data_IF_899550847478
#
_entry.id   IF_899550847478
#
_cell.length_a   1.000
_cell.length_b   1.000
_cell.length_c   1.000
_cell.angle_alpha   90.00
_cell.angle_beta   90.00
_cell.angle_gamma   90.00
#
_symmetry.space_group_name_H-M   'P 1'
#
loop_
_entity.id
_entity.type
_entity.pdbx_description
1 polymer ?
#
# COMPACT_ATOMS: atom_id res chain seq x y z
N UNK A 1 24.70 26.01 11.93
CA UNK A 1 25.25 26.14 10.91
C UNK A 1 24.59 24.73 10.04
N UNK A 2 23.65 24.99 9.11
CA UNK A 2 23.26 24.40 8.18
C UNK A 2 24.21 23.47 7.22
N UNK A 3 24.36 21.90 7.41
CA UNK A 3 24.86 21.24 6.88
C UNK A 3 24.52 21.11 5.48
N UNK A 4 25.16 21.29 4.63
CA UNK A 4 25.31 21.70 3.26
C UNK A 4 24.73 20.29 2.29
N UNK A 5 25.54 19.39 3.24
CA UNK A 5 24.73 17.46 2.27
C UNK A 5 23.42 16.92 3.41
N UNK A 6 23.42 17.98 4.17
CA UNK A 6 22.05 17.49 4.75
C UNK A 6 21.10 18.22 3.97
N UNK A 7 21.35 19.31 3.32
CA UNK A 7 20.33 20.13 2.53
C UNK A 7 19.71 18.90 1.02
N UNK A 8 21.00 18.22 0.71
CA UNK A 8 20.79 17.29 -0.12
C UNK A 8 19.87 16.57 0.05
N UNK A 9 19.69 15.73 0.90
CA UNK A 9 18.68 15.31 1.29
C UNK A 9 17.61 15.17 1.49
N UNK A 10 17.27 16.54 1.84
CA UNK A 10 15.86 16.99 2.42
C UNK A 10 15.29 17.63 1.18
N UNK A 11 16.01 18.34 0.31
CA UNK A 11 15.47 19.32 -1.34
C UNK A 11 14.39 18.35 -2.11
N UNK A 12 14.88 17.18 -2.36
CA UNK A 12 13.66 16.87 -3.06
C UNK A 12 12.73 14.90 -3.25
N UNK A 13 13.32 14.21 -2.13
CA UNK A 13 13.05 13.14 -2.48
C UNK A 13 11.75 12.39 -1.06
N UNK A 14 11.19 12.73 -0.87
CA UNK A 14 10.23 11.77 -0.12
C UNK A 14 8.93 11.17 -0.75
N UNK A 15 9.15 9.69 -0.67
CA UNK A 15 7.96 8.92 -1.20
C UNK A 15 6.79 9.19 -1.07
N UNK A 16 6.20 10.11 -2.18
CA UNK A 16 5.02 10.47 -2.18
C UNK A 16 4.54 9.39 -3.36
N UNK A 17 3.53 8.55 -3.05
CA UNK A 17 2.07 9.11 -3.71
C UNK A 17 0.95 7.75 -3.31
N UNK A 18 -0.01 8.19 -2.86
CA UNK A 18 -0.82 8.14 -1.66
C UNK A 18 -2.31 8.17 -1.62
N UNK A 19 -3.05 8.06 -0.81
CA UNK A 19 -4.56 8.56 -0.46
C UNK A 19 -5.58 6.98 -0.13
N UNK A 20 -5.34 6.55 0.60
CA UNK A 20 -6.40 6.10 1.13
C UNK A 20 -7.27 6.79 2.07
N UNK A 21 -8.63 7.07 2.50
CA UNK A 21 -9.50 8.31 2.82
C UNK A 21 -10.32 7.47 4.26
N UNK A 22 -9.99 7.57 5.46
CA UNK A 22 -10.51 6.76 6.29
C UNK A 22 -11.68 7.69 7.02
N UNK A 23 -13.21 7.87 7.30
CA UNK A 23 -13.62 8.65 7.98
C UNK A 23 -13.90 7.48 9.21
N UNK A 24 -13.95 8.55 10.49
CA UNK A 24 -14.17 7.92 11.58
C UNK A 24 -15.61 8.36 11.70
N UNK A 25 -16.20 7.24 12.91
CA UNK A 25 -17.82 7.11 13.33
C UNK A 25 -18.20 8.54 13.79
N UNK A 26 -17.33 9.34 14.52
CA UNK A 26 -17.56 10.49 15.06
C UNK A 26 -18.24 11.70 14.55
N UNK A 27 -17.52 11.21 13.35
CA UNK A 27 -18.83 12.22 12.21
C UNK A 27 -20.00 11.60 11.40
N UNK A 28 -19.98 10.96 11.49
CA UNK A 28 -21.32 9.54 10.68
C UNK A 28 -22.78 9.22 11.36
N UNK A 29 -23.68 9.48 10.88
CA UNK A 29 -25.31 9.69 11.36
C UNK A 29 -25.38 8.34 11.01
N UNK A 30 -25.17 7.34 11.99
CA UNK A 30 -25.32 6.23 11.86
C UNK A 30 -27.11 5.43 11.15
N UNK A 31 -27.84 6.41 11.53
CA UNK A 31 -29.34 6.02 11.36
C UNK A 31 -29.82 6.47 9.76
N UNK A 32 -29.47 6.75 8.56
CA UNK A 32 -29.16 7.35 7.29
C UNK A 32 -28.79 6.73 6.27
N UNK A 33 -28.46 5.46 6.23
CA UNK A 33 -28.05 4.94 4.97
C UNK A 33 -27.41 3.56 5.41
N UNK A 34 -28.22 2.45 5.53
CA UNK A 34 -28.05 1.35 5.38
C UNK A 34 -28.08 0.56 3.89
N UNK A 35 -27.44 1.05 3.32
CA UNK A 35 -26.87 0.20 1.72
C UNK A 35 -25.72 -1.06 2.23
N UNK A 36 -26.15 -2.16 1.90
CA UNK A 36 -25.29 -3.11 1.98
C UNK A 36 -23.87 -2.83 1.27
N UNK A 37 -22.90 -3.22 1.68
CA UNK A 37 -21.85 -2.57 1.33
C UNK A 37 -21.58 -3.57 -0.52
N UNK A 38 -21.27 -2.99 -1.42
CA UNK A 38 -20.96 -3.40 -2.93
C UNK A 38 -19.69 -4.43 -2.14
N UNK A 39 -18.79 -3.93 -1.61
CA UNK A 39 -17.79 -4.46 -1.45
C UNK A 39 -17.72 -5.51 -0.60
N UNK A 40 -17.29 -6.80 -0.04
CA UNK A 40 -17.38 -7.03 1.13
C UNK A 40 -16.04 -7.07 2.08
N UNK A 41 -16.18 -7.22 3.20
CA UNK A 41 -15.69 -6.73 4.47
C UNK A 41 -14.58 -8.01 4.75
N UNK A 42 -13.16 -7.39 4.66
CA UNK A 42 -12.25 -8.52 5.63
C UNK A 42 -12.59 -9.26 7.23
N UNK A 43 -13.59 -7.72 7.67
CA UNK A 43 -13.49 -8.21 9.08
C UNK A 43 -14.69 -6.98 9.31
N UNK A 44 -15.54 -7.91 10.50
CA UNK A 44 -16.66 -7.04 10.48
C UNK A 44 -17.00 -5.29 11.03
N UNK A 45 -16.05 -4.87 11.27
CA UNK A 45 -15.18 -3.69 11.94
C UNK A 45 -15.01 -2.74 10.46
N UNK A 46 -15.70 -3.12 9.69
CA UNK A 46 -15.24 -2.25 8.43
C UNK A 46 -16.53 -2.40 7.63
N UNK A 47 -17.10 -0.94 7.33
CA UNK A 47 -18.26 -0.89 6.50
C UNK A 47 -18.10 0.09 5.77
N UNK A 48 -19.17 0.79 4.52
CA UNK A 48 -19.57 1.74 3.85
C UNK A 48 -18.24 1.68 2.83
N UNK A 49 -17.62 0.20 2.33
CA UNK A 49 -16.66 0.16 1.51
C UNK A 49 -16.93 0.83 0.41
N UNK A 50 -15.97 1.88 -0.45
CA UNK A 50 -16.19 2.25 -1.52
C UNK A 50 -14.90 2.50 -2.53
N UNK A 51 -14.93 1.90 -3.52
CA UNK A 51 -13.55 2.76 -4.66
C UNK A 51 -13.84 3.84 -5.76
N UNK A 52 -12.73 4.88 -6.00
CA UNK A 52 -12.97 5.75 -6.75
C UNK A 52 -11.77 5.85 -7.87
N UNK A 53 -12.60 6.34 -8.74
CA UNK A 53 -11.46 6.77 -10.18
C UNK A 53 -11.07 5.38 -10.66
N UNK A 54 -11.91 4.65 -11.49
CA UNK A 54 -11.77 3.42 -11.49
C UNK A 54 -10.01 3.72 -13.17
N UNK A 55 -9.19 2.76 -13.37
CA UNK A 55 -8.37 3.18 -14.18
C UNK A 55 -8.71 2.60 -15.62
N UNK A 56 -8.07 3.22 -16.26
CA UNK A 56 -8.32 2.86 -18.04
C UNK A 56 -7.00 1.89 -18.20
N UNK A 57 -7.16 0.71 -19.13
CA UNK A 57 -6.15 -0.16 -19.74
C UNK A 57 -4.68 0.23 -19.77
N UNK A 58 -4.89 1.56 -20.24
CA UNK A 58 -3.71 2.01 -20.79
C UNK A 58 -2.92 2.60 -19.30
N UNK A 59 -3.99 3.18 -18.50
CA UNK A 59 -2.71 3.89 -16.90
C UNK A 59 -2.75 1.94 -16.50
N UNK A 60 -3.54 1.43 -16.46
CA UNK A 60 -2.66 0.02 -15.80
C UNK A 60 -1.36 -0.57 -16.39
N UNK A 61 -1.43 -0.42 -17.62
CA UNK A 61 -0.41 -0.92 -18.54
C UNK A 61 1.18 -0.25 -18.07
N UNK A 62 1.43 1.39 -18.25
CA UNK A 62 1.99 2.62 -17.55
C UNK A 62 2.57 2.21 -16.27
N UNK A 63 1.78 1.92 -15.67
CA UNK A 63 2.27 1.58 -13.94
C UNK A 63 2.65 0.14 -14.01
N UNK A 64 2.70 -0.33 -14.95
CA UNK A 64 3.83 -1.82 -14.78
C UNK A 64 2.49 -3.16 -14.31
N UNK A 65 1.37 -2.78 -14.04
CA UNK A 65 0.61 -3.75 -13.50
C UNK A 65 -0.42 -4.23 -15.06
N UNK A 66 -1.13 -5.43 -14.15
CA UNK A 66 -1.77 -6.55 -14.96
C UNK A 66 -3.28 -6.62 -14.83
N UNK A 67 -3.98 -6.00 -15.89
CA UNK A 67 -5.44 -6.49 -15.98
C UNK A 67 -5.86 -7.29 -15.84
N UNK A 68 -5.37 -8.54 -16.92
CA UNK A 68 -5.73 -9.93 -16.73
C UNK A 68 -5.00 -10.70 -16.43
N UNK A 69 -4.74 -12.08 -15.71
CA UNK A 69 -3.92 -12.66 -15.36
C UNK A 69 -4.19 -14.62 -15.29
N UNK A 70 -3.18 -15.45 -15.60
CA UNK A 70 -3.46 -16.66 -16.03
C UNK A 70 -3.05 -17.30 -14.81
N UNK A 71 -3.11 -18.58 -14.63
CA UNK A 71 -3.07 -19.82 -13.34
C UNK A 71 -1.41 -19.39 -13.24
N UNK A 72 -0.30 -19.23 -14.46
CA UNK A 72 0.97 -19.08 -14.13
C UNK A 72 1.54 -18.41 -13.37
N UNK A 73 0.38 -17.09 -13.49
CA UNK A 73 1.19 -16.00 -12.86
C UNK A 73 1.51 -15.89 -11.17
N UNK A 74 2.49 -14.91 -10.97
CA UNK A 74 2.48 -14.85 -9.67
C UNK A 74 1.42 -14.57 -8.70
N UNK A 75 0.49 -13.63 -9.32
CA UNK A 75 -0.77 -12.98 -9.31
C UNK A 75 -1.83 -14.01 -8.97
N UNK A 76 -1.62 -14.96 -9.67
CA UNK A 76 -2.99 -15.74 -9.33
C UNK A 76 -2.35 -16.88 -7.49
N UNK A 77 -1.48 -17.12 -7.26
CA UNK A 77 -0.90 -17.06 -5.99
C UNK A 77 -1.15 -16.45 -4.67
N UNK A 78 -0.91 -15.35 -5.08
CA UNK A 78 -0.88 -14.03 -4.21
C UNK A 78 -2.64 -13.47 -3.88
N UNK A 79 -3.42 -13.56 -4.86
CA UNK A 79 -4.79 -13.84 -4.96
C UNK A 79 -5.29 -14.51 -4.21
N UNK A 80 -4.74 -15.97 -4.26
CA UNK A 80 -5.35 -17.07 -3.62
C UNK A 80 -5.18 -17.12 -2.38
N UNK A 81 -3.69 -16.95 -2.02
CA UNK A 81 -3.83 -16.44 -0.53
C UNK A 81 -3.95 -15.65 0.36
N UNK A 82 -4.26 -14.54 -0.15
CA UNK A 82 -5.42 -13.04 0.67
C UNK A 82 -6.77 -13.20 0.65
N UNK A 83 -7.51 -14.24 -0.03
CA UNK A 83 -8.75 -15.08 -0.04
C UNK A 83 -8.57 -15.87 0.81
N UNK A 84 -7.50 -16.75 1.44
CA UNK A 84 -7.44 -17.79 2.23
C UNK A 84 -7.55 -17.07 3.92
N UNK A 85 -6.61 -16.15 3.70
CA UNK A 85 -5.87 -15.81 4.75
C UNK A 85 -7.08 -14.29 5.51
N UNK A 86 -7.50 -14.15 4.75
CA UNK A 86 -8.53 -12.50 4.96
C UNK A 86 -10.08 -13.28 5.23
N UNK A 87 -10.11 -13.95 4.15
CA UNK A 87 -11.61 -14.03 3.79
C UNK A 87 -12.43 -16.14 4.14
N UNK A 88 -11.08 -16.53 4.39
CA UNK A 88 -11.34 -17.63 4.87
C UNK A 88 -11.94 -18.81 3.15
N UNK A 89 -11.49 -18.13 2.13
CA UNK A 89 -11.80 -19.00 0.86
C UNK A 89 -10.78 -19.28 0.16
N UNK A 90 -10.97 -20.79 0.43
CA UNK A 90 -10.42 -22.09 -0.28
C UNK A 90 -10.31 -22.28 -1.85
N UNK A 91 -11.36 -21.63 -2.54
CA UNK A 91 -11.61 -22.06 -3.53
C UNK A 91 -10.73 -21.42 -4.79
N UNK A 92 -11.17 -22.49 -6.07
CA UNK A 92 -10.15 -22.22 -7.12
C UNK A 92 -10.64 -20.74 -7.56
N UNK A 93 -9.57 -19.67 -8.00
CA UNK A 93 -10.16 -18.32 -8.38
C UNK A 93 -10.50 -18.34 -10.21
N UNK A 94 -11.64 -18.78 -10.59
CA UNK A 94 -12.31 -18.40 -11.74
C UNK A 94 -12.02 -17.02 -12.77
N UNK A 95 -12.62 -16.20 -11.93
CA UNK A 95 -12.26 -14.86 -12.50
C UNK A 95 -10.86 -14.21 -12.84
N UNK A 96 -10.64 -14.17 -13.90
CA UNK A 96 -8.89 -13.26 -14.07
C UNK A 96 -8.59 -11.89 -14.44
N UNK A 97 -10.18 -10.98 -14.41
CA UNK A 97 -9.74 -9.59 -14.11
C UNK A 97 -9.65 -8.85 -13.25
N UNK A 98 -8.77 -7.75 -13.15
CA UNK A 98 -8.85 -7.32 -11.95
C UNK A 98 -8.80 -5.89 -12.11
N UNK A 99 -9.73 -4.80 -11.56
CA UNK A 99 -10.46 -3.82 -11.88
C UNK A 99 -9.47 -2.50 -10.99
N UNK A 100 -8.88 -1.88 -11.15
CA UNK A 100 -8.00 -0.60 -10.87
C UNK A 100 -8.50 0.08 -10.71
N UNK A 101 -7.78 1.18 -9.18
CA UNK A 101 -8.90 2.58 -8.76
C UNK A 101 -7.76 3.59 -7.71
N UNK A 102 -8.23 4.16 -8.39
CA UNK A 102 -6.88 5.60 -7.69
C UNK A 102 -7.56 5.22 -6.07
N UNK A 103 -8.21 5.19 -5.47
CA UNK A 103 -8.75 5.42 -3.69
C UNK A 103 -9.64 4.58 -3.63
N UNK A 104 -9.33 4.07 -2.27
CA UNK A 104 -10.52 3.38 -1.42
C UNK A 104 -10.98 4.41 -0.20
N UNK A 105 -12.23 4.05 0.25
CA UNK A 105 -12.50 4.70 1.68
C UNK A 105 -13.46 3.56 2.05
N UNK A 106 -13.55 3.93 3.40
CA UNK A 106 -13.85 2.99 4.06
C UNK A 106 -14.25 3.40 6.01
N UNK A 107 -15.64 3.47 6.41
CA UNK A 107 -15.68 3.67 7.85
C UNK A 107 -15.12 2.25 8.74
N UNK A 108 -14.42 2.39 10.00
CA UNK A 108 -14.18 1.84 11.07
C UNK A 108 -14.79 1.77 12.37
N UNK A 109 -15.34 0.68 13.08
CA UNK A 109 -16.20 0.45 14.80
C UNK A 109 -14.98 -0.05 15.07
N UNK A 110 -13.98 0.45 15.68
CA UNK A 110 -13.17 -0.04 16.22
C UNK A 110 -12.28 1.54 16.95
N UNK A 111 -12.24 1.47 18.46
CA UNK A 111 -11.11 2.70 19.23
C UNK A 111 -9.73 2.04 19.06
N UNK A 112 -8.69 3.27 19.72
CA UNK A 112 -7.37 2.82 19.26
C UNK A 112 -6.58 1.82 19.97
N UNK A 113 -6.03 1.17 19.34
CA UNK A 113 -4.27 0.39 19.85
C UNK A 113 -4.15 -0.75 18.48
N UNK A 114 -2.77 -0.68 18.22
CA UNK A 114 -2.21 -1.63 17.83
C UNK A 114 -0.86 -1.22 18.42
N UNK A 115 -0.13 -1.38 19.57
CA UNK A 115 1.24 -1.50 20.05
C UNK A 115 2.00 -2.67 19.23
N UNK A 116 2.34 -3.01 17.85
CA UNK A 116 2.71 -3.97 17.26
C UNK A 116 3.70 -3.49 16.83
N UNK A 117 4.36 -4.43 16.40
CA UNK A 117 5.98 -4.36 15.38
C UNK A 117 5.45 -3.83 14.19
N UNK A 118 5.99 -2.32 14.04
CA UNK A 118 5.44 -1.54 12.77
C UNK A 118 6.29 -2.41 11.45
N UNK A 119 5.39 -2.78 10.30
CA UNK A 119 6.19 -3.17 9.06
C UNK A 119 6.18 -2.07 7.96
N UNK A 120 7.06 -1.69 6.78
CA UNK A 120 6.56 -0.92 6.22
C UNK A 120 6.00 -1.43 4.80
N UNK A 121 4.99 -0.69 4.28
CA UNK A 121 4.95 -1.03 2.75
C UNK A 121 4.72 0.38 1.88
N UNK A 122 4.42 -0.11 0.41
CA UNK A 122 4.46 1.19 -0.57
C UNK A 122 3.10 0.57 -1.05
N UNK A 123 2.01 0.98 -1.41
CA UNK A 123 0.65 0.62 -1.88
C UNK A 123 1.32 1.02 -3.76
N UNK A 124 1.38 -0.06 -4.29
CA UNK A 124 1.28 0.13 -5.48
C UNK A 124 -0.06 -0.41 -6.51
N UNK A 125 -0.71 -0.57 -5.79
CA UNK A 125 -2.14 -0.24 -6.47
C UNK A 125 -3.34 -1.04 -5.72
N UNK A 126 -4.26 -0.38 -5.97
CA UNK A 126 -5.85 -0.47 -5.26
C UNK A 126 -6.47 -1.40 -6.56
N UNK A 127 -6.71 -2.52 -6.16
CA UNK A 127 -8.10 -3.31 -7.14
C UNK A 127 -8.80 -3.82 -6.53
N UNK A 128 -10.68 -4.27 -7.35
CA UNK A 128 -11.27 -4.95 -7.12
C UNK A 128 -10.98 -6.20 -7.76
N UNK A 129 -11.69 -7.84 -7.45
CA UNK A 129 -11.63 -8.64 -7.85
C UNK A 129 -13.41 -9.16 -7.44
N UNK A 130 -13.86 -10.34 -8.33
CA UNK A 130 -14.94 -10.72 -8.14
C UNK A 130 -14.90 -12.05 -7.91
N UNK A 131 -15.67 -12.75 -7.03
CA UNK A 131 -14.91 -13.87 -6.73
C UNK A 131 -16.09 -14.97 -7.04
N UNK A 132 -15.65 -16.15 -6.92
CA UNK A 132 -16.81 -17.23 -7.67
C UNK A 132 -17.98 -16.94 -6.69
N UNK A 133 -18.66 -16.72 -5.79
CA UNK A 133 -19.70 -16.60 -4.55
C UNK A 133 -20.29 -15.01 -5.70
N UNK A 134 -19.76 -14.75 -6.64
CA UNK A 134 -20.40 -13.37 -7.29
C UNK A 134 -19.89 -11.80 -6.78
N UNK A 135 -19.18 -11.90 -5.59
CA UNK A 135 -19.24 -11.13 -4.55
C UNK A 135 -17.95 -10.20 -4.95
N UNK A 136 -17.74 -8.81 -4.74
CA UNK A 136 -16.56 -8.28 -5.04
C UNK A 136 -16.18 -7.93 -3.74
N UNK A 137 -14.23 -7.85 -4.10
CA UNK A 137 -13.41 -8.24 -2.79
C UNK A 137 -12.56 -7.09 -3.30
N UNK A 138 -12.23 -6.12 -2.14
CA UNK A 138 -10.67 -5.37 -2.69
C UNK A 138 -9.67 -5.45 -1.76
N UNK A 139 -8.70 -5.26 -2.48
CA UNK A 139 -6.93 -6.03 -2.08
C UNK A 139 -6.06 -4.34 -2.47
N UNK A 140 -5.42 -4.39 -1.83
CA UNK A 140 -3.85 -3.69 -2.39
C UNK A 140 -3.22 -4.70 -2.85
N UNK A 141 -2.23 -3.88 -3.33
CA UNK A 141 -0.84 -4.50 -4.33
C UNK A 141 0.14 -3.65 -3.48
N UNK A 142 0.96 -4.39 -2.53
CA UNK A 142 2.17 -3.87 -1.60
C UNK A 142 3.06 -4.05 -2.18
N UNK A 143 4.57 -3.19 -2.39
CA UNK A 143 5.98 -3.56 -2.33
C UNK A 143 6.59 -2.95 -0.28
N UNK A 144 7.05 -4.25 -0.05
CA UNK A 144 7.51 -4.52 1.34
C UNK A 144 8.94 -3.31 1.45
N UNK A 145 8.60 -2.56 2.38
CA UNK A 145 10.93 -2.48 2.61
C UNK A 145 10.98 -3.54 3.83
N UNK A 146 11.72 -3.81 3.57
CA UNK A 146 13.01 -4.52 4.73
C UNK A 146 14.10 -3.86 5.12
N UNK A 147 14.41 -4.26 6.11
CA UNK A 147 15.50 -4.06 7.01
C UNK A 147 17.04 -4.40 6.33
N UNK A 148 17.64 -3.74 5.99
CA UNK A 148 19.28 -4.22 5.53
C UNK A 148 19.70 -4.54 6.50
N UNK A 149 19.93 -4.31 7.41
CA UNK A 149 20.50 -4.11 8.90
C UNK A 149 21.84 -3.24 8.72
N UNK A 150 21.72 -2.25 7.68
CA UNK A 150 22.79 -1.39 7.73
C UNK A 150 22.49 -0.40 8.02
N UNK A 151 23.48 1.14 8.72
CA UNK A 151 22.87 2.07 8.87
C UNK A 151 23.78 3.19 8.01
N UNK A 152 22.95 4.50 7.77
CA UNK A 152 23.81 5.76 6.96
C UNK A 152 24.74 6.67 7.90
N UNK A 153 26.46 6.57 7.40
CA UNK A 153 27.29 6.79 8.38
C UNK A 153 26.93 8.13 8.87
N UNK A 154 26.62 8.87 8.19
CA UNK A 154 26.24 9.91 8.74
C UNK A 154 25.10 10.76 9.63
N UNK A 155 23.64 10.02 9.23
CA UNK A 155 22.80 10.30 10.07
C UNK A 155 22.11 9.32 11.31
N UNK A 156 23.14 8.00 11.34
CA UNK A 156 22.60 6.74 11.48
C UNK A 156 21.21 6.55 11.64
N UNK A 157 20.69 6.58 10.14
CA UNK A 157 19.15 6.53 10.08
C UNK A 157 19.35 4.76 9.18
N UNK A 158 18.70 4.16 9.74
CA UNK A 158 18.54 2.77 9.41
C UNK A 158 18.02 3.18 7.88
N UNK A 159 18.79 1.57 7.19
CA UNK A 159 18.56 1.30 5.58
C UNK A 159 17.71 0.71 5.45
N UNK A 160 16.60 1.21 4.37
CA UNK A 160 15.71 -0.09 4.37
C UNK A 160 15.87 -0.72 2.50
N UNK A 161 16.03 -2.15 2.40
CA UNK A 161 15.57 -1.59 1.04
C UNK A 161 13.82 -1.95 0.35
N UNK A 162 13.64 -1.38 -0.36
CA UNK A 162 12.22 -1.53 -1.38
C UNK A 162 12.40 -2.83 -2.17
N UNK A 163 11.23 -3.33 -1.80
CA UNK A 163 11.45 -4.91 -2.61
C UNK A 163 11.00 -4.66 -4.18
N UNK A 164 11.65 -5.43 -5.09
CA UNK A 164 11.96 -5.41 -6.29
C UNK A 164 10.13 -6.41 -6.70
N UNK A 165 9.82 -6.00 -7.89
CA UNK A 165 8.56 -6.33 -8.25
C UNK A 165 8.02 -7.84 -8.56
N UNK A 166 9.79 -8.14 -9.16
CA UNK A 166 10.23 -9.32 -9.40
C UNK A 166 10.44 -10.30 -8.28
N UNK A 167 10.58 -9.91 -7.09
CA UNK A 167 10.53 -10.47 -5.82
C UNK A 167 9.94 -10.91 -5.44
N UNK A 168 9.29 -12.57 -5.61
CA UNK A 168 8.19 -13.28 -5.11
C UNK A 168 8.67 -13.74 -3.67
N UNK A 169 9.73 -12.91 -2.89
CA UNK A 169 9.50 -13.59 -1.45
C UNK A 169 8.71 -13.58 -0.35
N UNK A 170 8.04 -12.44 -0.70
CA UNK A 170 7.20 -11.14 0.10
C UNK A 170 5.84 -11.59 -0.78
N UNK A 171 4.44 -12.11 0.07
CA UNK A 171 3.37 -11.86 -0.92
C UNK A 171 3.23 -10.20 -1.06
N UNK A 172 2.41 -9.89 -2.27
CA UNK A 172 2.20 -8.48 -2.70
C UNK A 172 1.07 -8.25 -2.36
N UNK A 173 -0.35 -9.02 -2.27
CA UNK A 173 -1.86 -9.06 -2.52
C UNK A 173 -2.12 -9.14 -1.31
N UNK A 174 -3.06 -7.97 -0.45
CA UNK A 174 -3.00 -7.84 0.61
C UNK A 174 -4.61 -7.27 0.95
N UNK A 175 -5.10 -8.03 1.83
CA UNK A 175 -7.01 -7.33 2.29
C UNK A 175 -6.53 -5.64 2.85
N UNK A 176 -7.10 -4.35 2.37
CA UNK A 176 -6.89 -2.99 2.87
C UNK A 176 -6.96 -3.03 4.53
N UNK A 177 -7.26 -3.72 5.10
CA UNK A 177 -7.76 -3.69 6.67
C UNK A 177 -6.10 -4.37 7.73
N UNK A 178 -5.13 -4.45 6.82
CA UNK A 178 -3.62 -4.19 7.19
C UNK A 178 -2.82 -3.10 7.44
N UNK A 179 -3.26 -2.28 6.83
CA UNK A 179 -2.70 -0.78 6.61
C UNK A 179 -3.14 0.04 7.61
N UNK A 180 -2.39 0.58 8.41
CA UNK A 180 -2.00 1.34 9.44
C UNK A 180 -3.32 2.59 9.24
N UNK A 181 -3.70 3.74 9.99
CA UNK A 181 -4.95 4.55 9.67
C UNK A 181 -4.16 5.46 9.88
N UNK A 182 -2.92 5.61 9.38
CA UNK A 182 -2.22 7.25 9.09
C UNK A 182 -1.49 7.28 8.16
N UNK A 183 -1.14 7.37 7.13
CA UNK A 183 -0.31 7.16 6.13
C UNK A 183 0.46 8.50 6.12
N UNK A 184 2.21 7.50 6.70
CA UNK A 184 2.73 8.64 7.23
C UNK A 184 4.32 8.81 6.41
N UNK A 185 5.06 9.60 6.15
CA UNK A 185 5.95 9.66 5.10
C UNK A 185 7.23 9.37 6.20
N UNK A 186 7.77 8.03 5.48
CA UNK A 186 8.62 7.54 6.77
C UNK A 186 9.52 7.15 6.01
N UNK A 187 9.85 7.59 4.80
CA UNK A 187 11.10 6.72 4.24
C UNK A 187 11.63 8.34 3.38
N UNK A 188 13.11 8.66 3.07
CA UNK A 188 13.60 9.61 2.22
C UNK A 188 14.74 8.53 0.86
N UNK A 189 14.50 8.61 -0.13
CA UNK A 189 15.64 7.79 -1.16
C UNK A 189 16.74 8.15 -0.56
N UNK A 190 17.47 7.03 -0.47
CA UNK A 190 18.88 7.24 -0.27
C UNK A 190 19.97 7.03 -1.77
N UNK A 191 19.58 8.58 -2.47
CA UNK A 191 20.34 8.65 -3.40
C UNK A 191 21.74 8.37 -3.09
N UNK A 192 22.45 7.49 -4.07
CA UNK A 192 24.03 7.40 -4.23
C UNK A 192 24.87 8.71 -5.07
N UNK A 193 24.36 8.85 -6.28
CA UNK A 193 25.03 9.58 -7.36
C UNK A 193 25.13 11.05 -6.84
N UNK A 194 25.94 11.89 -6.97
CA UNK A 194 25.83 13.17 -6.97
C UNK A 194 24.43 14.22 -7.06
N UNK A 195 23.16 14.12 -6.64
CA UNK A 195 22.02 14.30 -6.75
C UNK A 195 21.57 15.51 -6.99
N UNK A 196 22.35 16.47 -7.87
CA UNK A 196 22.22 17.52 -8.63
C UNK A 196 21.39 18.14 -9.33
N UNK A 197 21.03 16.85 -10.44
CA UNK A 197 20.23 17.53 -11.36
C UNK A 197 19.25 16.60 -12.05
N UNK A 198 19.48 15.25 -11.76
CA UNK A 198 18.92 14.26 -11.93
C UNK A 198 18.61 12.79 -10.35
N UNK A 199 18.08 12.03 -10.11
CA UNK A 199 17.79 11.29 -9.30
C UNK A 199 17.76 9.82 -9.38
N UNK A 200 18.92 8.69 -9.86
CA UNK A 200 18.82 7.44 -9.85
C UNK A 200 18.45 6.69 -8.99
N UNK A 201 17.17 5.86 -9.10
CA UNK A 201 16.05 5.29 -8.07
C UNK A 201 16.37 3.63 -8.28
N UNK A 202 17.43 3.45 -9.19
CA UNK A 202 18.04 1.98 -9.40
C UNK A 202 18.72 0.64 -8.18
N UNK A 203 18.78 1.71 -7.08
CA UNK A 203 19.37 1.47 -5.90
C UNK A 203 18.46 0.54 -5.12
N UNK A 204 17.23 1.33 -5.16
CA UNK A 204 15.90 1.16 -4.08
C UNK A 204 16.18 0.87 -2.36
N UNK A 205 17.22 1.68 -2.00
CA UNK A 205 17.62 1.66 -0.80
C UNK A 205 16.82 3.24 -0.25
N UNK A 206 16.13 3.40 1.26
CA UNK A 206 15.92 4.40 1.92
C UNK A 206 16.01 4.64 3.05
N UNK A 207 16.49 5.63 3.63
CA UNK A 207 16.40 6.08 5.01
C UNK A 207 15.38 5.98 5.83
N UNK A 208 15.37 5.40 6.62
CA UNK A 208 14.37 5.49 7.78
C UNK A 208 13.85 6.73 8.40
N UNK A 209 13.07 7.72 8.14
CA UNK A 209 12.89 8.77 9.36
C UNK A 209 12.43 8.67 10.19
N UNK A 210 13.11 8.93 10.97
CA UNK A 210 12.88 9.06 12.50
C UNK A 210 12.88 10.70 12.94
N UNK A 211 13.52 12.00 12.16
CA UNK A 211 14.27 13.01 12.61
C UNK A 211 13.35 13.83 12.28
N UNK A 212 13.03 14.18 11.20
CA UNK A 212 12.11 14.86 10.03
C UNK A 212 10.69 15.04 10.46
N UNK A 213 10.19 15.74 11.25
CA UNK A 213 9.11 16.17 12.02
C UNK A 213 8.43 16.84 10.84
N UNK A 214 7.22 16.38 10.47
CA UNK A 214 6.27 17.67 9.70
C UNK A 214 5.66 18.76 10.26
N UNK A 215 7.07 19.88 9.64
CA UNK A 215 6.36 21.02 10.32
C UNK A 215 4.26 21.43 9.69
N UNK A 216 4.13 21.33 10.23
CA UNK A 216 2.31 22.07 10.08
C UNK A 216 2.20 23.23 10.22
#
# INVERSE_FOLDING_TARGET
MKDSQLTCLLEGWYISIPAHYKTNLEEYDIDRQEKPNEIESPQECFFNIRVHGKWSTEKITKEGLIKNFSNKDSMQRYLYKAYCDYYNKKTAISFKTLDYYNMISYTVLRGEDETGRREYALIKGIFIHMANDGKKYAFFILNWYYNTGWVYNFTGSKIYGLQKSDDDSWYHVHAFHIVDQNPRVHFIHNCKSNCSINHVTDNLEYLYNEFFYIAV
#
